data_IF_400819476501
#
_entry.id   IF_400819476501
#
_cell.length_a   1.000
_cell.length_b   1.000
_cell.length_c   1.000
_cell.angle_alpha   90.00
_cell.angle_beta   90.00
_cell.angle_gamma   90.00
#
_symmetry.space_group_name_H-M   'P 1'
#
loop_
_entity.id
_entity.type
_entity.pdbx_description
1 polymer ?
#
# COMPACT_ATOMS: atom_id res chain seq x y z
N UNK A 1 -14.20 -0.39 5.72
CA UNK A 1 -13.34 -0.59 4.46
C UNK A 1 -15.20 -0.77 4.19
N UNK A 2 -15.93 0.01 3.32
CA UNK A 2 -17.41 -0.79 2.94
C UNK A 2 -16.58 -0.98 1.17
N UNK A 3 -16.72 -2.77 1.30
CA UNK A 3 -15.80 -3.11 -0.04
C UNK A 3 -15.85 -3.04 -1.14
N UNK A 4 -17.16 -3.40 -1.12
CA UNK A 4 -18.66 -3.13 -2.49
C UNK A 4 -19.61 -1.83 -2.44
N UNK A 5 -20.07 -0.98 -3.12
CA UNK A 5 -21.00 -0.29 -3.03
C UNK A 5 -22.51 -0.88 -3.10
N UNK A 6 -23.15 -1.22 -1.99
CA UNK A 6 -24.12 -1.91 -1.77
C UNK A 6 -25.14 -0.51 -2.67
N UNK A 7 -25.60 -0.95 -3.93
CA UNK A 7 -27.23 -0.47 -4.38
C UNK A 7 -27.30 0.97 -5.33
N UNK A 8 -26.27 2.02 -4.89
CA UNK A 8 -26.24 3.38 -5.64
C UNK A 8 -25.52 3.25 -6.65
N UNK A 9 -25.95 2.39 -8.06
CA UNK A 9 -25.27 2.84 -9.09
C UNK A 9 -23.91 3.48 -9.00
N UNK A 10 -22.39 3.22 -8.60
CA UNK A 10 -21.36 3.75 -8.60
C UNK A 10 -21.27 3.79 -10.52
N UNK A 11 -20.97 4.46 -10.72
CA UNK A 11 -20.32 4.64 -12.23
C UNK A 11 -19.75 3.77 -12.70
N UNK A 12 -19.69 3.02 -13.52
CA UNK A 12 -18.66 1.82 -13.63
C UNK A 12 -17.00 2.13 -14.20
N UNK A 13 -16.66 3.14 -15.02
CA UNK A 13 -15.55 4.16 -14.74
C UNK A 13 -14.80 3.92 -12.75
N UNK A 14 -15.91 4.58 -12.25
CA UNK A 14 -15.68 4.80 -10.64
C UNK A 14 -15.52 3.55 -10.35
N UNK A 15 -15.94 2.85 -10.43
CA UNK A 15 -15.77 0.95 -10.09
C UNK A 15 -14.49 0.75 -10.33
N UNK A 16 -13.85 1.11 -11.41
CA UNK A 16 -12.90 0.49 -11.94
C UNK A 16 -11.67 1.05 -11.44
N UNK A 17 -11.56 2.77 -11.44
CA UNK A 17 -11.18 3.16 -10.75
C UNK A 17 -10.33 3.06 -9.48
N UNK A 18 -11.59 2.63 -8.75
CA UNK A 18 -11.46 2.11 -7.22
C UNK A 18 -11.15 1.31 -7.19
N UNK A 19 -10.83 0.24 -7.85
CA UNK A 19 -10.69 -1.16 -8.07
C UNK A 19 -8.67 -1.18 -8.79
N UNK A 20 -8.66 -0.45 -9.38
CA UNK A 20 -7.02 0.53 -9.49
C UNK A 20 -6.52 0.34 -8.73
N UNK A 21 -7.21 1.81 -8.23
CA UNK A 21 -6.69 1.99 -6.63
C UNK A 21 -6.51 1.13 -5.53
N UNK A 22 -7.64 -0.04 -5.49
CA UNK A 22 -6.97 -0.94 -4.38
C UNK A 22 -5.61 -1.78 -5.16
N UNK A 23 -6.22 -2.24 -6.06
CA UNK A 23 -4.96 -2.98 -6.51
C UNK A 23 -3.26 -2.91 -6.25
N UNK A 24 -3.51 -0.95 -6.39
CA UNK A 24 -1.86 -0.35 -6.16
C UNK A 24 -1.56 -0.35 -4.75
N UNK A 25 -2.85 0.01 -3.98
CA UNK A 25 -2.53 -0.30 -2.21
C UNK A 25 -2.20 -1.44 -1.65
N UNK A 26 -2.64 -2.95 -2.52
CA UNK A 26 -2.53 -3.99 -2.24
C UNK A 26 -0.86 -4.53 -2.37
N UNK A 27 -0.55 -3.91 -3.63
CA UNK A 27 0.85 -4.09 -3.97
C UNK A 27 1.69 -3.27 -3.06
N UNK A 28 1.45 -2.05 -2.60
CA UNK A 28 2.13 -1.69 -1.59
C UNK A 28 2.45 -2.15 -0.48
N UNK A 29 1.44 -2.31 0.15
CA UNK A 29 1.30 -3.46 1.44
C UNK A 29 1.97 -5.15 1.14
N UNK A 30 2.29 -5.73 0.23
CA UNK A 30 2.63 -6.94 -0.46
C UNK A 30 4.76 -6.57 -0.52
N UNK A 31 5.05 -5.15 -1.08
CA UNK A 31 6.41 -4.34 -1.05
C UNK A 31 7.16 -4.13 0.48
N UNK A 32 5.94 -3.66 1.05
CA UNK A 32 6.04 -3.37 2.56
C UNK A 32 6.66 -4.47 3.65
N UNK A 33 5.47 -6.05 3.32
CA UNK A 33 5.72 -6.97 3.82
C UNK A 33 7.08 -7.94 3.48
N UNK A 34 7.85 -7.77 2.17
CA UNK A 34 9.14 -8.23 1.57
C UNK A 34 9.71 -7.54 1.38
N UNK A 35 10.42 -6.18 2.08
CA UNK A 35 11.44 -5.38 2.75
C UNK A 35 11.92 -6.21 3.67
N UNK A 36 12.56 -7.29 3.68
CA UNK A 36 13.40 -7.80 4.43
C UNK A 36 13.98 -7.38 5.57
N UNK A 37 14.82 -6.14 5.63
CA UNK A 37 15.61 -5.43 5.88
C UNK A 37 14.44 -4.66 7.15
N UNK A 38 13.30 -4.56 6.73
CA UNK A 38 12.09 -3.66 7.87
C UNK A 38 11.82 -4.81 8.72
N UNK A 39 11.91 -5.82 8.66
CA UNK A 39 11.12 -6.39 9.70
C UNK A 39 11.81 -7.04 10.66
N UNK A 40 11.92 -7.00 11.37
CA UNK A 40 12.69 -7.91 12.95
C UNK A 40 12.81 -9.41 12.55
N UNK A 41 14.28 -9.93 12.24
CA UNK A 41 14.40 -11.60 12.53
C UNK A 41 13.37 -11.93 14.20
N UNK A 42 12.86 -13.25 13.43
CA UNK A 42 11.86 -13.92 14.71
C UNK A 42 12.45 -13.49 15.91
N UNK A 43 11.72 -12.55 16.71
CA UNK A 43 11.55 -12.43 18.42
C UNK A 43 11.59 -10.88 18.16
N UNK A 44 11.88 -9.97 17.65
CA UNK A 44 11.98 -8.88 17.80
C UNK A 44 10.74 -8.12 17.59
N UNK A 45 10.88 -7.06 18.18
CA UNK A 45 9.09 -5.80 18.66
C UNK A 45 9.15 -5.59 17.28
N UNK A 46 7.89 -6.09 16.85
CA UNK A 46 7.27 -5.23 15.41
C UNK A 46 6.82 -3.69 15.24
N UNK A 47 7.76 -3.24 14.42
CA UNK A 47 8.12 -1.94 14.13
C UNK A 47 6.58 -0.82 14.23
N UNK A 48 6.91 -0.06 15.03
CA UNK A 48 5.56 1.02 15.05
C UNK A 48 5.02 1.87 13.79
N UNK A 49 3.64 2.11 13.82
CA UNK A 49 3.16 2.53 12.42
C UNK A 49 3.19 3.59 11.83
N UNK A 50 4.32 4.57 12.84
CA UNK A 50 4.93 5.97 12.47
C UNK A 50 6.42 5.56 11.38
N UNK A 51 6.82 4.12 11.88
CA UNK A 51 8.40 3.81 11.11
C UNK A 51 7.59 3.13 9.80
N UNK A 52 6.71 2.38 9.73
CA UNK A 52 6.36 1.90 9.03
C UNK A 52 5.54 2.79 7.81
N UNK A 53 5.45 3.86 8.16
CA UNK A 53 4.67 5.20 7.22
C UNK A 53 6.07 5.63 7.11
N UNK A 54 7.33 6.24 7.42
CA UNK A 54 8.07 6.60 6.62
C UNK A 54 9.15 6.00 5.86
N UNK A 55 9.28 4.41 6.03
CA UNK A 55 9.66 3.63 5.37
C UNK A 55 9.06 3.39 3.65
N UNK A 56 8.09 3.18 3.63
CA UNK A 56 6.64 3.72 2.86
C UNK A 56 6.71 4.95 1.75
N UNK A 57 7.10 5.80 2.77
CA UNK A 57 7.32 7.31 1.80
C UNK A 57 8.66 7.34 1.17
N UNK A 58 9.69 7.04 2.26
CA UNK A 58 10.84 6.44 1.14
C UNK A 58 11.05 5.67 0.17
N UNK A 59 10.35 4.07 0.08
CA UNK A 59 9.82 3.72 -0.99
C UNK A 59 9.11 4.39 -2.12
N UNK A 60 8.27 5.10 -2.43
CA UNK A 60 7.56 5.83 -2.88
C UNK A 60 8.42 7.21 -3.68
N UNK A 61 8.99 7.89 -2.48
CA UNK A 61 10.75 8.62 -3.29
C UNK A 61 11.49 7.93 -4.24
N UNK A 62 11.78 6.87 -3.52
CA UNK A 62 13.10 6.33 -4.67
C UNK A 62 12.33 6.09 -6.15
N UNK A 63 11.03 5.74 -6.08
CA UNK A 63 10.38 5.03 -7.17
C UNK A 63 9.90 6.18 -8.33
N UNK A 64 9.95 7.55 -8.04
CA UNK A 64 9.92 8.87 -8.41
C UNK A 64 11.15 9.04 -9.15
N UNK A 65 12.25 9.26 -8.31
CA UNK A 65 13.81 9.38 -8.91
C UNK A 65 14.06 8.83 -9.94
N UNK A 66 13.75 7.73 -9.89
CA UNK A 66 14.11 6.81 -11.08
C UNK A 66 12.87 6.55 -12.56
N UNK A 67 12.39 7.80 -12.54
CA UNK A 67 11.17 8.09 -13.37
C UNK A 67 11.54 9.23 -14.37
N UNK A 68 12.77 10.14 -13.46
CA UNK A 68 12.95 11.40 -13.94
C UNK A 68 14.88 11.11 -14.58
#
# INVERSE_FOLDING_TARGET
QELVPNGTKVDMVTMLEKAVSYVKFLQLQVKVLATDEFWPAQGGTAPEISQVKEALDAILSSQREQLD
#
